data_IF_579064046822
#
_entry.id   IF_579064046822
#
_cell.length_a   1.000
_cell.length_b   1.000
_cell.length_c   1.000
_cell.angle_alpha   90.00
_cell.angle_beta   90.00
_cell.angle_gamma   90.00
#
_symmetry.space_group_name_H-M   'P 1'
#
loop_
_entity.id
_entity.type
_entity.pdbx_description
1 polymer ?
#
# COMPACT_ATOMS: atom_id res chain seq x y z
N UNK A 1 3.09 -13.10 -19.20
CA UNK A 1 3.07 -11.87 -18.84
C UNK A 1 3.02 -11.98 -17.52
N UNK A 2 3.20 -10.85 -16.42
CA UNK A 2 2.90 -10.94 -14.92
C UNK A 2 1.33 -10.39 -15.30
N UNK A 3 0.61 -11.17 -13.99
CA UNK A 3 -0.75 -10.24 -14.18
C UNK A 3 -1.10 -8.61 -13.49
N UNK A 4 0.09 -8.57 -12.98
CA UNK A 4 0.58 -7.02 -12.47
C UNK A 4 0.30 -6.04 -13.12
N UNK A 5 0.16 -4.89 -13.87
CA UNK A 5 0.02 -3.65 -14.36
C UNK A 5 2.22 -3.54 -14.54
N UNK A 6 2.48 -2.99 -15.93
CA UNK A 6 3.82 -2.48 -15.76
C UNK A 6 4.72 -1.84 -14.58
N UNK A 7 5.96 -2.44 -14.15
CA UNK A 7 6.56 -1.48 -13.36
C UNK A 7 6.06 -1.86 -12.31
N UNK A 8 5.01 -2.80 -11.99
CA UNK A 8 4.93 -3.34 -10.44
C UNK A 8 6.05 -3.67 -9.51
N UNK A 9 6.88 -4.50 -10.31
CA UNK A 9 8.33 -5.43 -9.48
C UNK A 9 9.09 -4.44 -9.65
N UNK A 10 9.49 -3.39 -10.26
CA UNK A 10 9.96 -2.31 -10.08
C UNK A 10 10.35 -2.05 -8.70
N UNK A 11 9.21 -1.67 -7.60
CA UNK A 11 9.15 -1.65 -6.77
C UNK A 11 8.53 -2.26 -5.31
N UNK A 12 7.74 -3.59 -6.01
CA UNK A 12 7.38 -4.25 -4.93
C UNK A 12 7.86 -6.10 -5.23
N UNK A 13 8.14 -6.95 -4.42
CA UNK A 13 7.94 -8.04 -4.83
C UNK A 13 6.98 -9.01 -3.58
N UNK A 14 7.17 -9.87 -4.20
CA UNK A 14 6.03 -11.07 -2.81
C UNK A 14 6.78 -12.35 -1.85
N UNK A 15 6.59 -12.26 -0.74
CA UNK A 15 6.68 -12.92 0.54
C UNK A 15 5.59 -14.07 0.87
N UNK A 16 5.16 -14.59 2.07
CA UNK A 16 4.39 -15.46 2.49
C UNK A 16 3.28 -14.40 2.44
N UNK A 17 2.33 -15.09 1.33
CA UNK A 17 1.25 -14.40 1.14
C UNK A 17 0.97 -13.10 1.02
N UNK A 18 2.18 -12.21 0.95
CA UNK A 18 2.02 -10.82 1.06
C UNK A 18 3.22 -9.72 0.39
N UNK A 19 2.63 -9.06 -1.09
CA UNK A 19 3.33 -8.19 -1.18
C UNK A 19 4.52 -7.20 -0.40
N UNK A 20 5.54 -7.10 -0.74
CA UNK A 20 7.05 -6.45 -0.26
C UNK A 20 7.08 -5.03 -1.18
N UNK A 21 7.38 -4.21 -0.14
CA UNK A 21 7.39 -3.07 -0.91
C UNK A 21 8.82 -2.83 -0.67
N UNK A 22 9.31 -2.60 -1.57
CA UNK A 22 11.12 -2.11 -1.34
C UNK A 22 11.47 -1.18 -1.69
N UNK A 23 10.98 -0.16 -2.59
CA UNK A 23 10.69 1.04 -3.36
C UNK A 23 9.15 1.87 -3.02
N UNK A 24 9.21 3.20 -2.63
CA UNK A 24 7.94 3.70 -2.32
C UNK A 24 8.05 5.15 -2.39
N UNK A 25 7.21 6.09 -2.73
CA UNK A 25 6.62 7.34 -3.06
C UNK A 25 6.07 7.98 -1.65
N UNK A 26 5.96 9.50 -1.56
CA UNK A 26 5.26 9.75 -0.66
C UNK A 26 3.38 9.33 -0.75
N UNK A 27 3.13 8.95 0.11
CA UNK A 27 1.63 8.47 -0.06
C UNK A 27 1.80 6.98 -0.66
N UNK A 28 2.44 6.18 -1.02
CA UNK A 28 2.57 4.68 -0.61
C UNK A 28 2.89 3.99 0.44
N UNK A 29 1.83 2.99 0.57
CA UNK A 29 2.47 1.87 1.77
C UNK A 29 3.87 1.15 1.71
N UNK A 30 4.09 1.35 3.33
CA UNK A 30 5.71 0.82 3.16
C UNK A 30 5.49 -0.90 3.93
N UNK A 31 6.69 -1.50 3.52
CA UNK A 31 6.75 -2.88 4.47
C UNK A 31 6.20 -3.87 3.80
N UNK A 32 5.43 -4.96 4.22
CA UNK A 32 4.85 -5.77 3.57
C UNK A 32 3.25 -5.79 4.25
N UNK A 33 2.43 -6.38 3.14
CA UNK A 33 1.06 -5.89 3.13
C UNK A 33 -0.10 -6.24 1.76
N UNK A 34 -0.78 -5.58 1.50
CA UNK A 34 -1.98 -5.77 0.41
C UNK A 34 -2.84 -4.39 -0.35
N UNK A 35 -3.14 -4.07 -1.32
CA UNK A 35 -4.60 -3.55 -1.87
C UNK A 35 -5.74 -4.75 -2.04
N UNK A 36 -6.48 -4.71 -1.66
CA UNK A 36 -7.67 -5.19 -1.78
C UNK A 36 -8.86 -4.11 -2.49
N UNK A 37 -9.02 -4.74 -3.83
CA UNK A 37 -9.93 -3.84 -4.69
C UNK A 37 -11.31 -3.59 -4.16
N UNK A 38 -11.94 -4.46 -3.03
CA UNK A 38 -13.37 -4.18 -2.43
C UNK A 38 -12.81 -3.05 -1.74
N UNK A 39 -11.78 -1.66 -1.74
CA UNK A 39 -11.42 -0.86 -1.05
C UNK A 39 -10.61 -1.23 0.18
N UNK A 40 -10.28 -1.95 0.84
CA UNK A 40 -8.99 -2.13 1.43
C UNK A 40 -7.84 -1.80 1.19
N UNK A 41 -6.92 -1.90 2.24
CA UNK A 41 -5.52 -1.89 2.26
C UNK A 41 -4.87 -2.12 3.65
N UNK A 42 -3.84 -2.69 3.73
CA UNK A 42 -3.42 -3.47 5.37
C UNK A 42 -1.69 -3.37 4.78
N UNK A 43 -1.04 -2.58 5.92
CA UNK A 43 0.42 -2.62 5.35
C UNK A 43 1.23 -2.33 6.95
N UNK A 44 2.29 -3.26 7.19
CA UNK A 44 2.95 -3.17 8.57
C UNK A 44 4.44 -2.93 7.74
N UNK A 45 4.79 -1.73 8.43
CA UNK A 45 6.40 -1.67 8.24
C UNK A 45 7.26 -1.18 9.34
N UNK A 46 7.92 -2.27 9.66
CA UNK A 46 8.49 -2.63 10.90
C UNK A 46 9.46 -1.64 10.85
N UNK A 47 10.07 -0.66 9.94
CA UNK A 47 11.42 0.03 10.27
C UNK A 47 10.62 1.56 10.73
N UNK A 48 9.35 2.08 10.92
CA UNK A 48 8.48 3.16 11.21
C UNK A 48 7.77 2.53 12.87
N UNK A 49 7.31 1.10 12.56
CA UNK A 49 6.43 0.92 13.36
C UNK A 49 4.95 0.92 13.11
N UNK A 50 4.91 1.49 11.95
CA UNK A 50 3.34 2.19 11.30
C UNK A 50 2.40 0.25 11.05
N UNK A 51 1.72 0.43 12.04
CA UNK A 51 0.74 -0.56 11.03
C UNK A 51 -0.70 0.24 10.10
N UNK A 52 -0.85 0.01 9.44
CA UNK A 52 -2.04 0.57 8.90
C UNK A 52 -3.46 -0.36 8.46
N UNK A 53 -4.51 0.16 8.50
CA UNK A 53 -5.34 -0.66 8.00
C UNK A 53 -6.27 0.30 7.71
N UNK A 54 -6.84 0.27 6.27
CA UNK A 54 -8.20 0.89 5.26
C UNK A 54 -9.00 0.26 5.19
N UNK A 55 -10.03 0.79 5.63
CA UNK A 55 -11.06 -0.21 4.86
C UNK A 55 -12.37 0.99 4.85
N UNK A 56 -12.74 0.68 3.51
CA UNK A 56 -13.66 1.55 2.71
C UNK A 56 -14.75 1.05 2.33
N UNK A 57 -15.62 1.24 2.14
CA UNK A 57 -17.31 0.64 1.32
C UNK A 57 -17.16 1.22 -0.36
N UNK A 58 -16.14 1.05 -0.71
CA UNK A 58 -15.70 1.69 -2.33
C UNK A 58 -14.42 0.80 -3.18
N UNK A 59 -15.29 0.07 -3.79
CA UNK A 59 -14.76 -0.24 -4.76
C UNK A 59 -13.74 0.64 -5.55
N UNK A 60 -12.39 -0.01 -5.84
CA UNK A 60 -11.36 0.29 -6.75
C UNK A 60 -11.62 0.20 -8.57
N UNK A 61 -11.79 1.42 -9.18
CA UNK A 61 -12.08 0.80 -10.75
C UNK A 61 -11.22 1.32 -11.57
N UNK A 62 -9.99 1.64 -10.86
CA UNK A 62 -8.69 1.53 -11.89
C UNK A 62 -7.78 0.83 -11.18
N UNK A 63 -6.51 0.54 -11.94
CA UNK A 63 -5.14 -0.22 -10.95
C UNK A 63 -4.81 0.86 -10.39
N UNK A 64 -4.62 2.55 -10.25
CA UNK A 64 -3.98 3.19 -9.91
C UNK A 64 -4.82 3.34 -8.41
N UNK A 65 -4.10 4.06 -7.13
CA UNK A 65 -4.46 3.84 -5.85
C UNK A 65 -5.34 5.11 -6.13
N UNK A 66 -7.32 4.88 -4.99
CA UNK A 66 -7.82 6.18 -5.57
C UNK A 66 -7.06 7.18 -4.11
N UNK A 67 -7.63 8.58 -4.44
CA UNK A 67 -7.15 9.34 -3.56
C UNK A 67 -6.97 9.42 -2.06
N UNK A 68 -8.20 8.57 -1.41
CA UNK A 68 -8.52 8.77 -0.23
C UNK A 68 -7.22 7.47 0.44
N UNK A 69 -6.71 6.65 -0.41
CA UNK A 69 -5.57 5.61 -0.17
C UNK A 69 -3.91 6.24 -0.07
N UNK A 70 -4.10 7.24 -0.76
CA UNK A 70 -2.99 7.94 -0.65
C UNK A 70 -2.72 8.86 -0.05
N UNK A 71 -3.76 9.63 0.37
CA UNK A 71 -4.22 10.40 1.60
C UNK A 71 -3.73 9.81 3.28
N UNK A 72 -4.72 8.61 2.82
CA UNK A 72 -4.59 7.72 4.23
C UNK A 72 -3.35 7.43 4.81
N UNK A 73 -2.44 6.88 3.34
CA UNK A 73 -1.21 5.95 3.80
C UNK A 73 -0.09 7.85 4.03
N UNK A 74 -0.30 8.57 3.48
CA UNK A 74 0.61 9.47 3.62
C UNK A 74 0.24 9.92 5.45
N UNK A 75 -1.01 10.49 5.71
CA UNK A 75 -1.42 10.60 6.87
C UNK A 75 -0.66 9.41 8.05
N UNK A 76 -1.02 8.68 7.98
CA UNK A 76 -0.72 7.32 8.68
C UNK A 76 0.84 7.48 8.98
N UNK A 77 1.86 7.79 7.77
CA UNK A 77 3.65 8.28 8.17
C UNK A 77 3.34 9.35 8.86
N UNK A 78 2.77 10.27 8.75
CA UNK A 78 2.86 12.04 9.00
C UNK A 78 3.03 12.08 10.53
N UNK A 79 1.57 11.15 10.96
CA UNK A 79 1.15 11.26 11.98
C UNK A 79 1.93 10.68 13.68
N UNK A 80 3.18 9.38 12.52
CA UNK A 80 4.13 8.93 13.58
C UNK A 80 5.88 9.33 13.47
N UNK A 81 5.57 10.61 12.66
CA UNK A 81 7.06 11.16 12.32
C UNK A 81 6.89 12.76 13.41
N UNK A 82 6.51 12.58 14.75
CA UNK A 82 6.78 13.74 15.44
C UNK A 82 7.92 13.21 16.44
#
# INVERSE_FOLDING_TARGET
MSPFGPGFWDKRGWGYALSIVHKHEPGDPRGFGWDGGYGTSSYWDPRTGVIGVLLTQRMMDSPSAPAAFVDFWRSAYEAVQG
#
